data_IF_780725474960
#
_entry.id   IF_780725474960
#
_cell.length_a   1.000
_cell.length_b   1.000
_cell.length_c   1.000
_cell.angle_alpha   90.00
_cell.angle_beta   90.00
_cell.angle_gamma   90.00
#
_symmetry.space_group_name_H-M   'P 1'
#
loop_
_entity.id
_entity.type
_entity.pdbx_description
1 polymer ?
#
# COMPACT_ATOMS: atom_id res chain seq x y z
N UNK A 1 -6.87 -21.46 -15.16
CA UNK A 1 -6.26 -20.71 -15.11
C UNK A 1 -7.18 -19.39 -14.57
N UNK A 2 -6.88 -19.19 -13.54
CA UNK A 2 -7.24 -18.48 -12.64
C UNK A 2 -6.79 -16.79 -12.75
N UNK A 3 -7.34 -15.97 -13.54
CA UNK A 3 -7.47 -14.84 -13.82
C UNK A 3 -7.37 -13.95 -12.37
N UNK A 4 -5.97 -13.68 -12.07
CA UNK A 4 -6.21 -12.82 -10.71
C UNK A 4 -7.43 -11.59 -10.33
N UNK A 5 -8.04 -12.62 -9.56
CA UNK A 5 -8.94 -12.14 -8.37
C UNK A 5 -7.86 -11.22 -7.12
N UNK A 6 -7.79 -10.33 -7.02
CA UNK A 6 -7.13 -9.67 -6.06
C UNK A 6 -7.51 -9.64 -4.54
N UNK A 7 -7.28 -10.91 -3.52
CA UNK A 7 -7.66 -11.26 -2.19
C UNK A 7 -7.48 -9.76 -1.96
N UNK A 8 -8.82 -9.60 -0.77
CA UNK A 8 -9.19 -8.48 0.31
C UNK A 8 -8.27 -8.43 1.27
N UNK A 9 -7.44 -7.42 1.38
CA UNK A 9 -6.61 -7.92 3.17
C UNK A 9 -7.72 -7.57 3.82
N UNK A 10 -7.82 -8.63 5.10
CA UNK A 10 -9.21 -9.30 5.66
C UNK A 10 -9.20 -8.05 7.14
N UNK A 11 -8.08 -7.11 7.26
CA UNK A 11 -8.46 -5.85 8.20
C UNK A 11 -8.02 -4.97 8.39
N UNK A 12 -8.23 -3.83 8.04
CA UNK A 12 -7.70 -2.21 7.75
C UNK A 12 -6.52 -2.25 9.22
N UNK A 13 -5.30 -1.76 8.56
CA UNK A 13 -4.32 -1.92 9.70
C UNK A 13 -4.12 -0.77 10.70
N UNK A 14 -5.35 0.31 10.58
CA UNK A 14 -5.17 1.13 11.36
C UNK A 14 -6.42 1.25 12.60
N UNK A 15 -7.38 0.15 12.21
CA UNK A 15 -8.75 0.58 12.96
C UNK A 15 -8.87 -1.36 13.29
N UNK A 16 -8.59 -1.92 12.64
CA UNK A 16 -9.29 -3.61 12.96
C UNK A 16 -10.49 -4.04 12.17
N UNK A 17 -10.76 -2.87 11.33
CA UNK A 17 -12.51 -3.56 10.87
C UNK A 17 -12.06 -3.98 9.21
N UNK A 18 -13.10 -4.84 9.35
CA UNK A 18 -13.20 -5.76 7.96
C UNK A 18 -13.50 -4.90 6.67
N UNK A 19 -13.94 -4.10 6.60
CA UNK A 19 -14.62 -2.57 5.44
C UNK A 19 -13.85 -2.03 4.76
N UNK A 20 -12.69 -2.50 4.23
CA UNK A 20 -11.38 -1.91 3.03
C UNK A 20 -11.71 -2.37 1.58
N UNK A 21 -12.05 -1.38 0.78
CA UNK A 21 -11.92 -1.42 -0.73
C UNK A 21 -11.04 -0.72 -1.56
N UNK A 22 -11.03 -1.35 -2.49
CA UNK A 22 -9.71 -0.57 -3.36
C UNK A 22 -10.55 0.98 -3.40
N UNK A 23 -9.51 1.62 -4.23
CA UNK A 23 -9.41 3.34 -3.90
C UNK A 23 -8.43 3.18 -5.35
N UNK A 24 -9.09 4.68 -5.71
CA UNK A 24 -8.06 5.11 -7.16
C UNK A 24 -7.11 5.75 -6.79
N UNK A 25 -5.88 5.80 -7.06
CA UNK A 25 -4.56 6.76 -6.77
C UNK A 25 -4.98 7.88 -7.00
N UNK A 26 -4.49 8.96 -5.97
CA UNK A 26 -4.35 10.75 -6.22
C UNK A 26 -3.74 10.72 -7.69
N UNK A 27 -4.21 12.05 -8.32
CA UNK A 27 -3.70 12.59 -9.27
C UNK A 27 -2.14 12.62 -9.48
N UNK A 28 -1.47 12.55 -9.92
CA UNK A 28 0.27 12.77 -10.19
C UNK A 28 0.67 11.86 -9.15
N UNK A 29 0.53 10.87 -8.46
CA UNK A 29 1.31 9.55 -7.67
C UNK A 29 2.14 8.62 -8.68
N UNK A 30 2.11 9.33 -10.00
CA UNK A 30 2.86 8.28 -10.77
C UNK A 30 2.21 6.51 -10.65
N UNK A 31 1.26 6.44 -10.12
CA UNK A 31 0.08 5.29 -10.33
C UNK A 31 -0.64 4.98 -11.35
N UNK A 32 -0.18 3.74 -12.30
CA UNK A 32 -0.66 3.85 -13.16
C UNK A 32 -2.60 3.21 -12.56
N UNK A 33 -2.87 3.00 -13.86
CA UNK A 33 -4.35 2.73 -13.16
C UNK A 33 -4.60 1.44 -12.67
N UNK A 34 -4.90 1.35 -11.29
CA UNK A 34 -4.94 0.18 -11.05
C UNK A 34 -4.34 -0.61 -10.19
N UNK A 35 -2.77 0.05 -8.97
CA UNK A 35 -1.90 -0.46 -8.39
C UNK A 35 -2.05 0.00 -6.60
N UNK A 36 -3.00 -0.96 -6.30
CA UNK A 36 -2.79 -1.47 -4.63
C UNK A 36 -3.07 0.00 -3.75
N UNK A 37 -4.08 0.86 -4.68
CA UNK A 37 -4.70 1.77 -3.46
C UNK A 37 -5.63 1.02 -2.98
N UNK A 38 -6.06 1.79 -1.34
CA UNK A 38 -7.48 0.86 -1.01
C UNK A 38 -7.72 1.96 0.15
N UNK A 39 -8.99 1.57 0.56
CA UNK A 39 -9.39 2.86 1.75
C UNK A 39 -10.26 2.18 2.76
N UNK A 40 -10.33 2.27 3.73
CA UNK A 40 -11.39 1.97 4.84
C UNK A 40 -12.23 2.76 4.98
N UNK A 41 -13.31 2.13 4.78
CA UNK A 41 -14.96 3.26 4.90
C UNK A 41 -15.18 3.02 6.79
N UNK A 42 -15.11 2.52 7.30
CA UNK A 42 -15.21 2.59 8.89
C UNK A 42 -14.41 3.47 9.64
N UNK A 43 -12.96 3.76 9.35
CA UNK A 43 -12.20 5.14 9.73
C UNK A 43 -11.20 6.30 8.91
N UNK A 44 -12.23 5.72 7.32
CA UNK A 44 -11.90 7.30 6.48
C UNK A 44 -10.28 7.02 5.59
N UNK A 45 -9.18 6.72 6.03
CA UNK A 45 -8.61 5.80 5.76
C UNK A 45 -7.79 5.57 4.28
N UNK A 46 -7.11 6.14 3.42
CA UNK A 46 -6.32 5.43 2.51
C UNK A 46 -5.33 5.21 2.55
N UNK A 47 -4.50 3.96 2.11
CA UNK A 47 -3.24 3.56 2.41
C UNK A 47 -2.97 2.84 0.65
N UNK A 48 -1.48 2.37 0.26
CA UNK A 48 -1.31 1.66 -0.49
C UNK A 48 -0.41 0.28 -0.15
N UNK A 49 -0.58 -0.55 -0.75
CA UNK A 49 0.00 -1.75 -0.25
C UNK A 49 0.47 -2.29 -1.80
N UNK A 50 2.10 -3.11 -1.11
CA UNK A 50 2.65 -3.48 -2.47
C UNK A 50 3.34 -4.82 -2.01
N UNK A 51 3.18 -5.97 -3.02
CA UNK A 51 4.08 -7.00 -2.98
C UNK A 51 5.31 -6.98 -3.22
N UNK A 52 6.02 -6.74 -2.50
CA UNK A 52 7.86 -6.83 -2.30
C UNK A 52 8.56 -7.94 -2.86
N UNK A 53 8.03 -9.43 -1.75
CA UNK A 53 8.84 -10.54 -2.01
C UNK A 53 7.68 -11.44 -1.81
N UNK A 54 7.77 -12.61 -1.32
CA UNK A 54 7.25 -14.02 -1.05
C UNK A 54 8.21 -14.42 0.07
N UNK A 55 7.94 -13.95 1.47
CA UNK A 55 8.49 -14.74 2.46
C UNK A 55 8.90 -16.06 2.87
N UNK A 56 10.19 -16.36 2.84
CA UNK A 56 10.64 -17.75 2.79
C UNK A 56 10.69 -17.88 4.36
N UNK A 57 10.26 -18.93 5.23
CA UNK A 57 10.97 -18.72 6.55
C UNK A 57 12.04 -19.25 6.72
N UNK A 58 12.84 -17.98 6.79
CA UNK A 58 14.10 -17.86 6.68
C UNK A 58 14.32 -17.72 8.10
N UNK A 59 15.16 -18.50 9.14
CA UNK A 59 15.37 -18.49 10.82
C UNK A 59 16.55 -17.58 11.13
N UNK A 60 16.21 -16.59 10.51
CA UNK A 60 17.17 -15.30 10.90
C UNK A 60 16.28 -13.85 10.73
N UNK A 61 16.46 -13.26 11.64
CA UNK A 61 16.34 -11.69 12.38
C UNK A 61 16.50 -10.96 11.04
N UNK A 62 15.55 -10.82 10.47
CA UNK A 62 15.70 -9.22 9.62
C UNK A 62 15.63 -7.76 10.38
N UNK A 63 16.74 -7.14 10.26
CA UNK A 63 16.56 -6.44 10.69
C UNK A 63 16.32 -5.08 9.05
N UNK A 64 14.68 -5.07 9.73
CA UNK A 64 14.56 -4.09 8.45
C UNK A 64 15.22 -2.43 8.51
N UNK A 65 16.50 -1.90 8.34
CA UNK A 65 16.67 -0.73 8.13
C UNK A 65 15.90 0.33 6.99
N UNK A 66 14.62 1.12 7.28
CA UNK A 66 14.01 1.62 6.95
C UNK A 66 14.44 2.12 5.44
N UNK A 67 14.33 2.29 4.10
CA UNK A 67 14.50 2.88 3.31
C UNK A 67 13.50 3.95 3.19
N UNK A 68 14.50 5.41 3.74
CA UNK A 68 13.66 6.90 3.22
C UNK A 68 12.79 6.68 2.02
N UNK A 69 11.72 7.10 2.19
CA UNK A 69 10.85 7.59 0.70
C UNK A 69 11.62 8.94 0.80
N UNK A 70 12.16 9.21 0.23
CA UNK A 70 13.12 10.34 -0.15
C UNK A 70 12.39 11.65 -0.52
N UNK A 71 11.55 12.47 0.19
CA UNK A 71 11.07 13.70 -0.45
C UNK A 71 11.71 14.55 -0.93
N UNK A 72 12.03 14.63 -2.16
CA UNK A 72 12.82 15.27 -3.04
C UNK A 72 12.54 16.77 -3.15
N UNK A 73 13.38 17.57 -2.32
CA UNK A 73 13.36 19.01 -2.30
C UNK A 73 12.62 19.45 -3.78
N UNK A 74 12.22 20.52 -3.43
CA UNK A 74 12.41 22.39 -3.67
C UNK A 74 11.57 22.03 -5.26
N UNK A 75 10.50 22.18 -5.35
CA UNK A 75 9.34 23.31 -6.40
C UNK A 75 8.97 24.21 -6.46
N UNK A 76 10.20 25.56 -6.54
CA UNK A 76 9.71 27.03 -6.97
C UNK A 76 8.44 27.88 -6.48
N UNK A 77 8.34 28.64 -5.73
CA UNK A 77 8.63 30.02 -6.19
C UNK A 77 8.54 29.98 -7.48
N UNK A 78 7.07 30.01 -7.88
CA UNK A 78 6.78 30.79 -9.08
C UNK A 78 5.17 30.91 -9.27
#
# INVERSE_FOLDING_TARGET
MASGERVVPFYCPYCGEEDIVPDTPPEGSGAGHGHGYWACRSCLRGFRLSLTALAVASGGTAVITGGAFGAAEEQAAR
#
